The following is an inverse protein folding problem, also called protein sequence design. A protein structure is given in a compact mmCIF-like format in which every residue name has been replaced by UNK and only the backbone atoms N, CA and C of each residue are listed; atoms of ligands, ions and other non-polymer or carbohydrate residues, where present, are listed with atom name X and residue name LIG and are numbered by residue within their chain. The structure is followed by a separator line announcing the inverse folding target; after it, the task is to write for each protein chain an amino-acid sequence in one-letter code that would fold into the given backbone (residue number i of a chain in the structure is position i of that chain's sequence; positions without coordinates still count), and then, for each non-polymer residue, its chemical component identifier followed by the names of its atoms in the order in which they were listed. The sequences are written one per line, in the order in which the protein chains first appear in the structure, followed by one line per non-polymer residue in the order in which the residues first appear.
data_IF_616249873617
#
_entry.id   IF_616249873617
#
_cell.length_a   1.000
_cell.length_b   1.000
_cell.length_c   1.000
_cell.angle_alpha   90.00
_cell.angle_beta   90.00
_cell.angle_gamma   90.00
#
_symmetry.space_group_name_H-M   'P 1'
#
loop_
_entity.id
_entity.type
_entity.pdbx_description
1 polymer ?
#
# COMPACT_ATOMS: atom_id res chain seq x y z
N UNK A 1 -2.02 -7.60 19.47
CA UNK A 1 -0.73 -6.60 19.08
C UNK A 1 0.26 -7.42 18.60
N UNK A 2 0.73 -8.50 18.57
CA UNK A 2 2.00 -9.25 18.08
C UNK A 2 1.10 -9.79 16.66
N UNK A 3 0.27 -9.85 16.19
CA UNK A 3 -0.37 -10.35 15.33
C UNK A 3 -0.62 -9.48 14.06
N UNK A 4 -0.80 -8.36 14.45
CA UNK A 4 -1.24 -7.05 13.89
C UNK A 4 0.73 -6.38 13.31
N UNK A 5 1.68 -6.35 13.96
CA UNK A 5 2.83 -6.07 13.71
C UNK A 5 3.49 -6.74 13.27
N UNK A 6 2.98 -8.76 12.74
CA UNK A 6 3.78 -9.42 11.99
C UNK A 6 2.71 -9.22 10.65
N UNK A 7 1.80 -8.64 10.41
CA UNK A 7 1.25 -8.57 9.36
C UNK A 7 1.37 -7.24 8.90
N UNK A 8 1.55 -6.32 9.69
CA UNK A 8 2.19 -4.77 9.27
C UNK A 8 3.65 -5.06 8.26
N UNK A 9 4.18 -5.72 9.36
CA UNK A 9 5.55 -5.84 8.79
C UNK A 9 5.93 -6.94 7.51
N UNK A 10 4.77 -8.00 7.42
CA UNK A 10 4.43 -8.74 5.81
C UNK A 10 4.65 -7.44 4.99
N UNK A 11 3.44 -6.42 5.20
CA UNK A 11 3.31 -5.62 4.23
C UNK A 11 4.11 -4.95 3.29
N UNK A 12 4.70 -4.57 4.65
CA UNK A 12 5.94 -3.45 4.56
C UNK A 12 7.28 -4.04 3.59
N UNK A 13 7.29 -5.44 4.27
CA UNK A 13 8.18 -6.08 2.94
C UNK A 13 7.95 -5.95 1.56
N UNK A 14 6.77 -6.38 1.02
CA UNK A 14 5.85 -6.91 -0.01
C UNK A 14 5.80 -5.46 -0.58
N UNK A 15 5.70 -4.29 -0.09
CA UNK A 15 5.72 -2.99 -0.70
C UNK A 15 7.30 -3.01 -0.89
N UNK A 16 8.43 -2.89 -0.31
CA UNK A 16 9.60 -2.91 -0.75
C UNK A 16 9.89 -4.11 -1.53
N UNK A 17 9.39 -4.76 -1.68
CA UNK A 17 10.26 -6.38 -3.11
C UNK A 17 9.58 -5.25 -3.81
N UNK A 18 8.00 -5.09 -4.18
CA UNK A 18 7.25 -4.48 -5.24
C UNK A 18 8.30 -3.01 -5.84
N UNK A 19 8.42 -2.05 -4.89
CA UNK A 19 9.60 -1.00 -5.09
C UNK A 19 10.49 -1.51 -5.75
N UNK A 20 11.21 -2.91 -5.67
CA UNK A 20 12.51 -3.14 -5.99
C UNK A 20 12.47 -3.33 -7.16
N UNK A 21 11.40 -4.10 -7.49
CA UNK A 21 11.08 -5.06 -8.89
C UNK A 21 10.41 -3.80 -9.91
N UNK A 22 9.63 -2.95 -9.44
CA UNK A 22 9.56 -2.11 -10.61
C UNK A 22 9.26 -0.67 -10.57
N UNK A 23 10.00 -0.22 -9.52
CA UNK A 23 10.14 1.46 -9.15
C UNK A 23 9.27 2.17 -9.61
N UNK A 24 7.95 1.69 -8.38
CA UNK A 24 6.66 2.59 -8.44
C UNK A 24 6.87 3.47 -6.93
N UNK A 25 6.40 4.78 -7.74
CA UNK A 25 6.24 5.93 -7.07
C UNK A 25 5.12 6.04 -5.88
N UNK A 26 4.18 4.61 -5.84
CA UNK A 26 3.20 5.33 -4.83
C UNK A 26 2.58 3.82 -4.57
N UNK A 27 2.00 3.04 -3.36
CA UNK A 27 1.47 1.88 -3.83
C UNK A 27 0.54 2.99 -2.27
N UNK A 28 -1.32 2.09 -3.27
CA UNK A 28 -2.31 2.44 -2.70
C UNK A 28 -2.71 1.02 -1.61
N UNK A 29 -3.02 1.09 -0.11
CA UNK A 29 -3.49 0.25 0.33
C UNK A 29 -4.82 0.28 0.89
N UNK A 30 -5.70 -0.33 0.78
CA UNK A 30 -7.19 -0.71 0.93
C UNK A 30 -7.62 -1.77 1.76
N UNK A 31 -8.92 -2.09 1.39
CA UNK A 31 -9.17 -3.48 2.61
C UNK A 31 -9.71 -3.13 4.12
N UNK A 32 -10.12 -3.70 4.19
CA UNK A 32 -10.90 -3.51 5.87
C UNK A 32 -9.94 -3.10 7.11
N UNK A 33 -8.52 -4.23 6.58
CA UNK A 33 -7.44 -4.17 7.65
C UNK A 33 -6.70 -3.15 7.03
N UNK A 34 -6.34 -2.80 6.64
CA UNK A 34 -5.59 -2.07 5.35
C UNK A 34 -6.02 -0.51 6.00
N UNK A 35 -7.34 -0.30 5.97
CA UNK A 35 -8.03 1.00 5.98
C UNK A 35 -8.04 1.23 7.73
N UNK A 36 -8.04 -0.05 9.09
CA UNK A 36 -8.14 -0.29 10.17
C UNK A 36 -7.49 0.87 10.43
N UNK A 37 -7.49 1.71 11.94
CA UNK A 37 -6.98 3.10 12.74
C UNK A 37 -6.04 1.97 13.04
N UNK A 38 -4.76 2.84 12.42
CA UNK A 38 -3.25 2.64 13.07
C UNK A 38 -2.68 1.54 12.29
N UNK A 39 -3.69 0.96 11.15
CA UNK A 39 -2.73 -0.04 10.52
C UNK A 39 -1.71 0.30 9.29
N UNK A 40 -1.80 1.52 8.33
CA UNK A 40 -0.96 2.04 7.77
C UNK A 40 0.32 2.27 8.46
N UNK A 41 0.01 3.24 9.85
CA UNK A 41 1.35 3.85 10.41
C UNK A 41 2.03 2.99 10.84
N UNK A 42 1.63 1.58 10.90
CA UNK A 42 2.75 0.36 11.65
C UNK A 42 3.30 0.13 10.01
N UNK A 43 2.65 -0.13 8.88
CA UNK A 43 3.57 -0.32 8.05
C UNK A 43 4.32 0.81 7.46
N UNK A 44 4.13 1.90 7.86
CA UNK A 44 5.32 2.75 7.28
C UNK A 44 6.53 2.67 8.55
N UNK A 45 6.00 2.53 9.57
CA UNK A 45 6.92 2.60 10.57
C UNK A 45 7.90 1.34 10.56
N UNK A 46 7.70 0.17 9.73
CA UNK A 46 8.25 -1.34 9.30
C UNK A 46 9.21 -0.41 8.10
N UNK A 47 8.14 -0.22 6.78
CA UNK A 47 9.25 0.06 5.71
C UNK A 47 10.08 1.01 5.72
N UNK A 48 9.95 2.50 6.99
CA UNK A 48 11.28 3.48 7.42
C UNK A 48 12.74 2.50 7.64
N UNK A 49 12.55 1.27 8.25
CA UNK A 49 13.47 0.79 8.26
C UNK A 49 14.77 0.21 7.50
N UNK A 50 13.46 -0.03 6.06
CA UNK A 50 14.25 -0.28 4.86
C UNK A 50 15.13 0.85 4.12
N UNK A 51 16.49 0.47 3.37
CA UNK A 51 17.27 1.69 2.54
C UNK A 51 16.41 2.36 1.83
N UNK A 52 16.44 3.55 1.59
CA UNK A 52 15.97 4.75 0.49
C UNK A 52 15.60 4.04 -0.90
N UNK A 53 16.33 3.08 -1.19
CA UNK A 53 16.19 2.91 -2.25
C UNK A 53 14.74 2.03 -2.44
N UNK A 54 14.41 1.41 -1.19
CA UNK A 54 13.27 -0.18 -0.96
C UNK A 54 12.00 1.04 -0.61
N UNK A 55 12.17 2.20 -0.31
CA UNK A 55 11.21 2.99 0.35
C UNK A 55 10.11 3.51 -0.77
N UNK A 56 9.12 3.26 -0.71
CA UNK A 56 8.42 3.80 -1.57
C UNK A 56 6.80 4.55 -0.58
N UNK A 57 6.27 5.50 -1.31
CA UNK A 57 5.16 6.67 -0.97
C UNK A 57 3.84 5.64 -0.36
N UNK A 58 3.22 5.46 0.70
CA UNK A 58 2.05 4.69 1.10
C UNK A 58 0.57 5.47 1.47
N UNK A 59 -0.15 5.23 0.25
CA UNK A 59 -1.51 6.00 0.78
C UNK A 59 -2.59 5.45 1.01
N UNK A 60 -3.65 5.41 1.63
CA UNK A 60 -4.99 4.85 2.05
C UNK A 60 -5.73 4.85 0.65
N UNK A 61 -6.06 3.79 0.14
CA UNK A 61 -7.16 4.03 -0.73
C UNK A 61 -8.50 4.73 -0.24
N UNK A 62 -9.07 5.94 -1.31
CA UNK A 62 -9.90 6.43 -1.19
C UNK A 62 -11.29 5.90 -1.73
N UNK A 63 -11.34 5.29 -2.67
CA UNK A 63 -12.71 4.71 -3.15
C UNK A 63 -13.83 3.90 -2.50
N UNK A 64 -13.28 3.57 -1.58
CA UNK A 64 -13.94 2.55 -0.37
C UNK A 64 -14.70 1.44 -1.52
N UNK A 65 -16.32 0.97 -0.89
CA UNK A 65 -16.32 -0.23 -0.85
C UNK A 65 -17.05 -0.18 -2.58
N UNK A 66 -16.86 1.58 -3.41
CA UNK A 66 -17.30 1.20 -4.95
C UNK A 66 -16.04 1.33 -5.74
N UNK A 67 -15.14 1.16 -5.07
CA UNK A 67 -13.56 1.14 -5.84
C UNK A 67 -14.05 0.14 -7.23
N UNK A 68 -13.94 -1.30 -6.88
CA UNK A 68 -14.11 -2.36 -8.38
C UNK A 68 -14.93 -2.03 -8.67
N UNK A 69 -16.09 -0.82 -8.57
CA UNK A 69 -17.02 -0.80 -9.28
C UNK A 69 -16.75 0.44 -10.61
N UNK A 70 -15.78 1.26 -9.74
CA UNK A 70 -15.80 2.99 -10.14
C UNK A 70 -14.63 2.07 -11.45
N UNK A 71 -13.43 1.35 -10.94
CA UNK A 71 -12.66 0.93 -11.88
C UNK A 71 -12.68 0.03 -12.77
N UNK A 72 -14.37 -0.56 -13.00
CA UNK A 72 -14.66 -1.42 -14.16
C UNK A 72 -15.64 -0.16 -15.08
N UNK A 73 -16.01 1.08 -14.54
CA UNK A 73 -16.60 1.56 -15.69
C UNK A 73 -15.77 2.73 -16.17
N UNK A 74 -14.63 3.26 -15.38
CA UNK A 74 -14.05 4.55 -15.75
C UNK A 74 -12.93 3.98 -17.39
N UNK A 75 -12.93 5.06 -18.14
CA UNK A 75 -12.37 4.35 -19.65
C UNK A 75 -10.93 4.24 -19.27
N UNK A 76 -9.82 3.89 -20.11
CA UNK A 76 -8.69 3.67 -19.81
C UNK A 76 -7.97 5.14 -19.92
N UNK A 77 -7.01 5.05 -18.95
CA UNK A 77 -6.66 6.66 -18.89
C UNK A 77 -5.89 6.75 -20.35
N UNK A 78 -4.69 7.74 -20.57
CA UNK A 78 -4.14 8.56 -21.97
C UNK A 78 -2.92 7.10 -22.00
N UNK A 79 -2.81 6.41 -22.80
CA UNK A 79 -1.08 6.07 -22.70
C UNK A 79 -0.64 6.79 -23.20
N UNK A 80 0.30 6.83 -22.59
CA UNK A 80 2.22 7.98 -22.68
C UNK A 80 2.72 6.66 -24.07
#
# INVERSE_FOLDING_TARGET
AAAIERSAGAIARLCADLQAIFGLDRIAVGGSVGLAQGYLPRILDHLSGEPPLFQVELVPAELGHDSALLGALLPEGPRE
#
